data_IF_223342332670
#
_entry.id   IF_223342332670
#
_cell.length_a   1.000
_cell.length_b   1.000
_cell.length_c   1.000
_cell.angle_alpha   90.00
_cell.angle_beta   90.00
_cell.angle_gamma   90.00
#
_symmetry.space_group_name_H-M   'P 1'
#
loop_
_entity.id
_entity.type
_entity.pdbx_description
1 polymer ?
#
# COMPACT_ATOMS: atom_id res chain seq x y z
N UNK A 1 9.49 21.48 -10.21
CA UNK A 1 10.15 21.46 -8.47
C UNK A 1 9.27 20.89 -7.95
N UNK A 2 7.94 21.23 -7.53
CA UNK A 2 6.64 20.18 -6.32
C UNK A 2 7.13 18.58 -6.99
N UNK A 3 6.70 18.15 -8.20
CA UNK A 3 6.45 16.59 -7.98
C UNK A 3 7.62 16.01 -7.75
N UNK A 4 8.82 16.45 -7.80
CA UNK A 4 10.14 15.55 -7.86
C UNK A 4 10.36 15.55 -5.72
N UNK A 5 9.96 16.63 -5.33
CA UNK A 5 9.68 16.95 -4.01
C UNK A 5 8.68 15.49 -3.53
N UNK A 6 7.69 16.08 -3.77
CA UNK A 6 6.77 15.16 -3.41
C UNK A 6 7.12 13.38 -3.80
N UNK A 7 7.38 13.35 -4.94
CA UNK A 7 8.61 11.58 -5.29
C UNK A 7 8.85 11.45 -4.63
N UNK A 8 10.21 12.01 -3.93
CA UNK A 8 11.26 11.96 -2.77
C UNK A 8 10.36 11.51 -1.55
N UNK A 9 9.70 12.60 -0.80
CA UNK A 9 8.70 12.13 0.17
C UNK A 9 8.34 11.15 0.53
N UNK A 10 7.71 10.66 -0.87
CA UNK A 10 6.29 9.98 -0.52
C UNK A 10 7.28 8.67 -0.39
N UNK A 11 8.01 7.99 -1.46
CA UNK A 11 8.99 7.27 -1.22
C UNK A 11 9.93 7.19 -0.27
N UNK A 12 10.33 7.72 0.71
CA UNK A 12 11.13 8.19 1.89
C UNK A 12 9.99 7.60 2.50
N UNK A 13 8.67 8.32 2.91
CA UNK A 13 8.00 7.40 3.42
C UNK A 13 7.66 5.85 3.34
N UNK A 14 7.18 5.25 1.89
CA UNK A 14 7.04 4.12 1.79
C UNK A 14 8.07 3.57 2.00
N UNK A 15 9.82 3.68 1.94
CA UNK A 15 11.00 2.96 2.46
C UNK A 15 11.33 3.02 4.07
N UNK A 16 10.49 3.71 4.63
CA UNK A 16 10.80 4.38 6.57
C UNK A 16 9.18 3.28 6.82
N UNK A 17 8.16 3.12 5.96
CA UNK A 17 7.56 2.26 6.55
C UNK A 17 8.11 0.42 6.39
N UNK A 18 8.38 0.31 5.18
CA UNK A 18 9.23 -1.18 5.09
C UNK A 18 10.07 -1.51 5.98
N UNK A 19 11.20 -0.53 6.24
CA UNK A 19 11.88 -0.86 7.26
C UNK A 19 11.36 -0.82 8.75
N UNK A 20 10.97 -0.59 9.13
CA UNK A 20 9.86 -0.72 10.36
C UNK A 20 9.12 -1.42 10.18
N UNK A 21 8.64 -2.46 9.36
CA UNK A 21 7.72 -3.93 9.16
C UNK A 21 8.53 -4.91 9.54
N UNK A 22 9.71 -4.93 8.81
CA UNK A 22 10.67 -6.44 8.30
C UNK A 22 11.73 -6.16 9.92
N UNK A 23 12.09 -4.48 10.71
CA UNK A 23 12.35 -5.11 12.11
C UNK A 23 11.66 -5.36 12.97
N UNK A 24 10.18 -4.67 13.12
CA UNK A 24 9.26 -5.32 13.61
C UNK A 24 9.47 -6.81 13.86
N UNK A 25 9.15 -7.14 12.72
CA UNK A 25 8.85 -9.04 11.96
C UNK A 25 10.19 -9.63 12.71
N UNK A 26 11.23 -9.48 12.80
CA UNK A 26 12.46 -10.33 12.42
C UNK A 26 12.48 -10.08 13.95
N UNK A 27 12.44 -9.01 14.52
CA UNK A 27 12.00 -8.59 16.61
C UNK A 27 10.90 -10.03 17.03
N UNK A 28 10.12 -9.79 16.33
CA UNK A 28 8.66 -10.86 16.96
C UNK A 28 9.06 -12.54 16.75
N UNK A 29 9.60 -12.37 15.68
CA UNK A 29 10.07 -13.72 15.55
C UNK A 29 11.53 -14.35 16.53
N UNK A 30 12.34 -13.36 16.94
CA UNK A 30 12.87 -13.42 17.67
C UNK A 30 12.73 -14.51 19.29
N UNK A 31 11.79 -12.90 19.45
CA UNK A 31 11.04 -13.10 20.70
C UNK A 31 10.23 -14.89 20.43
N UNK A 32 9.42 -14.96 19.38
CA UNK A 32 8.43 -16.13 19.35
C UNK A 32 9.36 -17.37 18.85
N UNK A 33 10.45 -17.53 19.06
CA UNK A 33 11.80 -18.49 18.10
C UNK A 33 11.46 -20.00 18.65
N UNK A 34 10.43 -19.81 19.70
CA UNK A 34 10.52 -21.43 20.39
C UNK A 34 8.82 -21.56 20.41
N UNK A 35 8.33 -21.09 19.52
CA UNK A 35 6.66 -21.15 19.15
C UNK A 35 6.66 -21.79 17.40
N UNK A 36 5.65 -22.52 17.29
CA UNK A 36 4.72 -22.21 16.08
C UNK A 36 4.38 -20.78 14.90
N UNK A 37 4.17 -19.77 16.19
CA UNK A 37 3.37 -18.51 15.38
C UNK A 37 4.72 -17.31 14.83
N UNK A 38 5.86 -17.60 14.29
CA UNK A 38 6.45 -17.04 13.70
C UNK A 38 5.98 -16.46 12.38
N UNK A 39 6.37 -15.34 12.21
CA UNK A 39 5.58 -14.42 11.19
C UNK A 39 6.90 -14.75 9.79
N UNK A 40 5.88 -15.44 8.22
CA UNK A 40 6.54 -15.77 7.03
C UNK A 40 8.06 -14.53 7.03
N UNK A 41 9.20 -14.76 6.47
CA UNK A 41 9.80 -13.65 6.06
C UNK A 41 9.75 -13.12 4.64
N UNK A 42 8.72 -14.00 3.82
CA UNK A 42 8.26 -14.04 2.61
C UNK A 42 7.28 -12.55 2.68
N UNK A 43 6.54 -13.02 4.08
CA UNK A 43 5.29 -12.11 4.07
C UNK A 43 5.30 -10.25 4.57
N UNK A 44 6.83 -10.23 5.26
CA UNK A 44 7.34 -9.39 5.66
C UNK A 44 7.67 -8.24 3.94
N UNK A 45 8.73 -9.27 3.33
CA UNK A 45 9.35 -8.53 2.49
C UNK A 45 7.92 -8.42 1.22
N UNK A 46 7.24 -9.00 1.22
CA UNK A 46 5.94 -8.69 0.31
C UNK A 46 5.12 -7.46 0.58
N UNK A 47 4.99 -7.33 1.84
CA UNK A 47 4.06 -6.37 2.55
C UNK A 47 3.91 -5.23 1.50
N UNK A 48 3.11 -4.72 1.44
CA UNK A 48 2.96 -3.43 1.00
C UNK A 48 3.87 -3.29 -0.75
N UNK A 49 4.47 -3.92 -1.31
CA UNK A 49 4.88 -3.56 -2.14
C UNK A 49 4.19 -3.24 -3.72
N UNK A 50 2.67 -2.92 -3.63
CA UNK A 50 2.09 -2.69 -4.24
C UNK A 50 1.59 -1.43 -4.41
N UNK A 51 2.34 -0.49 -3.48
CA UNK A 51 2.39 0.85 -3.30
C UNK A 51 3.51 1.90 -4.06
N UNK A 52 4.51 0.77 -4.46
CA UNK A 52 5.62 1.32 -5.27
C UNK A 52 5.26 1.21 -6.70
N UNK A 53 3.82 0.73 -7.35
CA UNK A 53 3.27 0.19 -8.69
C UNK A 53 2.76 1.81 -9.02
N UNK A 54 2.37 2.19 -10.23
CA UNK A 54 2.14 3.17 -10.83
C UNK A 54 0.87 3.05 -10.77
N UNK A 55 -0.53 2.24 -10.22
CA UNK A 55 -1.56 2.47 -9.58
C UNK A 55 -1.75 3.24 -8.38
N UNK A 56 -0.67 3.14 -7.63
CA UNK A 56 -1.05 3.25 -6.52
C UNK A 56 0.35 4.75 -6.01
N UNK A 57 1.52 4.62 -6.26
CA UNK A 57 2.56 5.24 -5.75
C UNK A 57 2.12 7.17 -5.82
N UNK A 58 1.29 7.30 -7.19
CA UNK A 58 1.45 8.89 -7.38
C UNK A 58 -0.22 9.48 -6.56
N UNK A 59 -1.08 8.86 -6.57
CA UNK A 59 -2.18 9.09 -5.89
C UNK A 59 -2.07 8.71 -4.14
N UNK A 60 -1.34 8.25 -3.84
CA UNK A 60 -0.82 7.78 -2.14
C UNK A 60 0.59 9.26 -2.06
N UNK A 61 1.48 9.27 -2.78
CA UNK A 61 2.10 10.44 -3.11
C UNK A 61 1.86 11.94 -2.83
N UNK A 62 0.29 12.31 -3.68
CA UNK A 62 -0.44 13.92 -3.61
C UNK A 62 -1.10 13.83 -2.59
N UNK A 63 -1.50 12.69 -2.17
CA UNK A 63 -2.86 12.54 -0.80
C UNK A 63 -1.73 13.09 0.29
N UNK A 64 -0.81 12.55 0.64
CA UNK A 64 0.29 12.52 1.59
C UNK A 64 0.97 13.29 1.62
N UNK A 65 1.61 13.90 0.70
CA UNK A 65 2.96 14.91 0.60
C UNK A 65 2.19 15.85 -0.51
N UNK A 66 1.39 16.03 -0.80
CA UNK A 66 0.87 17.05 -1.65
C UNK A 66 -0.09 18.62 -0.92
N UNK A 67 0.09 19.28 -1.63
CA UNK A 67 -0.54 20.64 -0.58
C UNK A 67 -1.73 20.57 -0.57
N UNK A 68 -2.70 19.88 -0.89
CA UNK A 68 -4.13 19.88 -0.68
C UNK A 68 -4.77 20.52 0.59
N UNK A 69 -5.48 21.20 0.29
CA UNK A 69 -6.35 21.61 1.47
C UNK A 69 -7.18 20.88 2.06
N UNK A 70 -7.54 20.06 3.60
CA UNK A 70 -8.54 19.73 4.04
C UNK A 70 -9.69 19.26 3.20
N UNK A 71 -10.48 20.51 2.86
CA UNK A 71 -11.54 20.51 1.74
C UNK A 71 -11.19 20.46 0.55
N UNK A 72 -10.60 19.98 0.19
CA UNK A 72 -9.91 19.36 -1.24
C UNK A 72 -9.79 17.94 -1.32
N UNK A 73 -9.70 17.11 0.04
CA UNK A 73 -9.44 16.28 0.29
C UNK A 73 -9.80 15.08 -0.58
N UNK A 74 -10.89 15.17 -1.01
CA UNK A 74 -12.36 13.90 -1.87
C UNK A 74 -11.29 13.37 -3.45
N UNK A 75 -10.12 12.84 -2.76
CA UNK A 75 -9.17 12.46 -4.08
C UNK A 75 -10.23 11.02 -4.63
N UNK A 76 -10.73 11.06 -5.44
CA UNK A 76 -11.30 9.87 -6.76
C UNK A 76 -10.29 8.89 -6.57
N UNK A 77 -8.92 9.52 -7.09
CA UNK A 77 -7.90 8.61 -7.67
C UNK A 77 -6.88 8.15 -6.41
N UNK A 78 -7.39 8.94 -4.83
CA UNK A 78 -6.68 8.49 -3.83
C UNK A 78 -7.32 6.74 -3.06
N UNK A 79 -8.74 7.18 -3.27
CA UNK A 79 -9.83 5.86 -2.93
C UNK A 79 -9.53 4.53 -3.75
N UNK A 80 -9.78 5.07 -5.23
CA UNK A 80 -9.05 3.98 -6.12
C UNK A 80 -7.84 3.33 -6.09
N UNK A 81 -6.71 4.08 -5.85
CA UNK A 81 -5.38 3.85 -5.46
C UNK A 81 -5.35 2.49 -3.93
N UNK A 82 -6.47 3.35 -2.99
CA UNK A 82 -6.26 2.71 -1.77
C UNK A 82 -7.26 1.00 -1.83
N UNK A 83 -8.16 0.81 -2.56
CA UNK A 83 -9.32 0.01 -2.95
C UNK A 83 -7.89 -0.98 -3.96
N UNK A 84 -7.44 -0.41 -4.75
CA UNK A 84 -6.50 -1.54 -5.23
C UNK A 84 -5.28 -2.02 -4.36
N UNK A 85 -4.65 -1.31 -3.38
CA UNK A 85 -3.91 -2.07 -2.40
C UNK A 85 -4.37 -2.59 -1.54
N UNK A 86 -5.77 -2.55 -1.16
CA UNK A 86 -6.25 -3.83 -0.13
C UNK A 86 -6.83 -4.51 -0.78
N UNK A 87 -6.69 -4.94 -2.26
CA UNK A 87 -7.18 -6.16 -3.06
C UNK A 87 -6.15 -6.78 -3.02
N UNK A 88 -4.76 -6.48 -3.25
CA UNK A 88 -3.78 -6.46 -3.05
C UNK A 88 -2.64 -7.39 -1.75
N UNK A 89 -3.00 -6.70 -0.97
CA UNK A 89 -2.92 -6.98 0.74
C UNK A 89 -3.77 -6.75 1.91
N UNK A 90 -3.81 -8.70 2.21
CA UNK A 90 -4.64 -9.72 3.12
C UNK A 90 -4.45 -9.13 4.82
N UNK A 91 -3.46 -8.15 5.06
CA UNK A 91 -3.49 -7.27 5.91
C UNK A 91 -4.32 -6.49 6.53
N UNK A 92 -4.98 -6.13 5.38
CA UNK A 92 -6.42 -4.83 6.02
C UNK A 92 -7.54 -5.66 5.97
N UNK A 93 -8.61 -5.39 7.19
CA UNK A 93 -9.06 -6.34 7.37
C UNK A 93 -10.73 -5.92 6.60
N UNK A 94 -10.70 -4.97 5.93
CA UNK A 94 -11.67 -4.91 3.92
C UNK A 94 -11.37 -5.67 3.77
N UNK A 95 -10.25 -6.61 3.31
CA UNK A 95 -9.69 -7.76 2.76
C UNK A 95 -11.00 -8.72 2.58
N UNK A 96 -11.44 -8.96 4.24
CA UNK A 96 -11.89 -10.22 4.34
C UNK A 96 -13.60 -9.73 4.16
N UNK A 97 -13.90 -8.59 4.59
CA UNK A 97 -15.28 -8.28 4.26
C UNK A 97 -15.46 -8.48 2.69
N UNK A 98 -16.89 -9.18 2.38
CA UNK A 98 -17.28 -9.78 1.27
C UNK A 98 -17.69 -8.57 0.25
N UNK A 99 -18.39 -7.37 0.73
CA UNK A 99 -18.47 -6.30 -0.22
C UNK A 99 -17.46 -5.86 -0.14
N UNK A 100 -16.66 -4.77 0.01
CA UNK A 100 -15.18 -4.79 0.12
C UNK A 100 -14.70 -5.33 -0.89
N UNK A 101 -14.05 -6.52 -0.31
CA UNK A 101 -13.25 -7.69 -1.04
C UNK A 101 -13.49 -7.34 -2.63
N UNK A 102 -14.90 -7.71 -2.81
CA UNK A 102 -15.39 -7.54 -4.40
C UNK A 102 -14.97 -6.13 -4.97
N UNK A 103 -15.80 -5.26 -4.53
CA UNK A 103 -15.32 -4.17 -4.93
C UNK A 103 -13.72 -4.00 -5.55
N UNK A 104 -12.96 -4.12 -4.40
CA UNK A 104 -11.55 -3.76 -4.58
C UNK A 104 -10.73 -4.76 -5.64
N UNK A 105 -11.09 -5.75 -5.76
CA UNK A 105 -10.85 -7.02 -6.52
C UNK A 105 -11.05 -6.46 -7.78
N UNK A 106 -12.36 -6.03 -8.24
CA UNK A 106 -12.71 -5.04 -9.79
C UNK A 106 -12.02 -4.28 -9.88
N UNK A 107 -11.89 -2.87 -8.79
CA UNK A 107 -10.99 -2.33 -9.24
C UNK A 107 -9.50 -2.57 -9.61
N UNK A 108 -8.73 -3.02 -9.16
CA UNK A 108 -7.45 -4.41 -8.87
C UNK A 108 -8.00 -4.31 -10.75
N UNK A 109 -8.53 -5.35 -11.10
CA UNK A 109 -8.20 -5.97 -12.37
C UNK A 109 -8.59 -4.43 -13.17
N UNK A 110 -9.49 -3.68 -13.41
CA UNK A 110 -9.81 -2.63 -14.15
C UNK A 110 -8.50 -1.68 -13.99
N UNK A 111 -7.96 -1.86 -13.28
CA UNK A 111 -6.62 -0.84 -13.43
C UNK A 111 -5.53 -1.52 -13.99
N UNK A 112 -5.35 -3.19 -14.01
CA UNK A 112 -4.13 -3.90 -14.49
C UNK A 112 -4.93 -3.79 -15.97
N UNK A 113 -5.63 -4.04 -16.68
CA UNK A 113 -6.36 -3.83 -17.90
C UNK A 113 -6.05 -2.98 -18.17
N UNK A 114 -6.45 -1.66 -17.88
CA UNK A 114 -5.86 -0.45 -17.92
C UNK A 114 -4.51 -0.33 -18.56
N UNK A 115 -3.50 -0.80 -17.87
CA UNK A 115 -1.89 -0.94 -17.91
C UNK A 115 -1.85 -1.75 -18.94
N UNK A 116 -2.10 -2.27 -19.76
CA UNK A 116 -1.70 -3.35 -20.63
C UNK A 116 -2.07 -2.99 -21.99
N UNK A 117 -3.05 -1.72 -22.04
CA UNK A 117 -3.62 -0.88 -23.30
C UNK A 117 -2.76 -0.07 -23.93
N UNK A 118 -1.46 0.60 -22.63
CA UNK A 118 -1.05 1.64 -23.12
C UNK A 118 0.67 1.61 -23.39
#
# INVERSE_FOLDING_TARGET
MAAVVIFFQYLWEVLKHKYFIIVAGIRINHLLRSTSYQVSYKRLLLHDLSKLGPAEFWPYAEHFCGKKSVNQKNDNAFDVAWLHHVAHNDHHYEHFISNYSQIAKRVRNDLELAQHFV
#
